data_IF_081391441550
#
_entry.id   IF_081391441550
#
_cell.length_a   1.000
_cell.length_b   1.000
_cell.length_c   1.000
_cell.angle_alpha   90.00
_cell.angle_beta   90.00
_cell.angle_gamma   90.00
#
_symmetry.space_group_name_H-M   'P 1'
#
loop_
_entity.id
_entity.type
_entity.pdbx_description
1 polymer ?
#
# COMPACT_ATOMS: atom_id res chain seq x y z
N UNK A 1 -36.14 -32.70 -5.54
CA UNK A 1 -34.77 -31.36 -5.74
C UNK A 1 -34.10 -31.42 -4.28
N UNK A 2 -33.88 -32.74 -3.61
CA UNK A 2 -32.92 -32.61 -2.67
C UNK A 2 -31.49 -32.85 -2.77
N UNK A 3 -31.47 -34.25 -3.54
CA UNK A 3 -30.28 -34.63 -3.13
C UNK A 3 -28.93 -33.97 -4.43
N UNK A 4 -29.86 -33.25 -5.25
CA UNK A 4 -28.34 -32.94 -6.23
C UNK A 4 -27.75 -31.58 -5.67
N UNK A 5 -28.70 -30.88 -5.04
CA UNK A 5 -28.43 -29.60 -4.43
C UNK A 5 -27.30 -29.74 -3.08
N UNK A 6 -27.47 -30.83 -2.47
CA UNK A 6 -26.79 -31.29 -1.15
C UNK A 6 -25.33 -31.86 -1.92
N UNK A 7 -24.96 -32.00 -3.03
CA UNK A 7 -23.69 -32.48 -3.66
C UNK A 7 -22.87 -31.27 -4.35
N UNK A 8 -24.05 -30.49 -4.97
CA UNK A 8 -23.34 -29.13 -5.34
C UNK A 8 -22.52 -28.31 -3.68
N UNK A 9 -23.56 -28.53 -3.27
CA UNK A 9 -23.49 -27.48 -1.63
C UNK A 9 -22.35 -28.30 -0.82
N UNK A 10 -22.00 -29.60 -1.27
CA UNK A 10 -20.66 -30.35 -0.34
C UNK A 10 -19.53 -30.28 -1.43
N UNK A 11 -19.80 -30.09 -2.06
CA UNK A 11 -18.18 -30.20 -3.64
C UNK A 11 -17.74 -28.38 -3.46
N UNK A 12 -18.76 -27.00 -2.92
CA UNK A 12 -18.55 -26.39 -2.98
C UNK A 12 -17.78 -25.52 -1.63
N UNK A 13 -18.05 -26.36 -0.36
CA UNK A 13 -17.56 -26.72 1.25
C UNK A 13 -16.69 -27.28 0.87
N UNK A 14 -16.22 -28.00 -0.01
CA UNK A 14 -14.80 -29.05 0.10
C UNK A 14 -13.83 -27.86 -0.88
N UNK A 15 -14.15 -27.23 -1.91
CA UNK A 15 -13.59 -26.21 -2.37
C UNK A 15 -12.68 -25.21 -1.45
N UNK A 16 -14.07 -24.54 -0.75
CA UNK A 16 -13.72 -23.67 -0.07
C UNK A 16 -12.99 -23.98 1.35
N UNK A 17 -12.56 -25.03 1.83
CA UNK A 17 -11.55 -25.85 2.71
C UNK A 17 -10.08 -25.97 2.04
N UNK A 18 -9.89 -26.77 1.03
CA UNK A 18 -8.91 -26.82 0.57
C UNK A 18 -8.48 -24.72 0.09
N UNK A 19 -8.98 -24.26 -0.01
CA UNK A 19 -8.62 -23.08 -0.16
C UNK A 19 -8.05 -22.23 1.03
N UNK A 20 -8.89 -22.26 1.90
CA UNK A 20 -8.08 -21.68 3.30
C UNK A 20 -7.27 -23.09 3.85
N UNK A 21 -6.82 -24.23 3.55
CA UNK A 21 -5.79 -24.79 3.83
C UNK A 21 -4.77 -24.34 2.97
N UNK A 22 -4.86 -24.12 1.78
CA UNK A 22 -3.90 -23.19 0.94
C UNK A 22 -3.01 -21.70 1.88
N UNK A 23 -4.38 -21.20 2.35
CA UNK A 23 -3.87 -19.89 2.27
C UNK A 23 -3.18 -20.02 3.81
N UNK A 24 -3.66 -21.19 4.31
CA UNK A 24 -3.08 -21.31 6.13
C UNK A 24 -1.79 -21.97 5.68
N UNK A 25 -1.20 -22.76 4.68
CA UNK A 25 -0.37 -23.57 4.67
C UNK A 25 0.70 -22.13 3.97
N UNK A 26 0.35 -20.97 2.98
CA UNK A 26 1.15 -19.82 2.76
C UNK A 26 1.50 -19.07 4.10
N UNK A 27 0.10 -19.04 5.16
CA UNK A 27 0.77 -18.07 5.72
C UNK A 27 1.46 -19.07 6.98
N UNK A 28 1.60 -19.84 7.14
CA UNK A 28 2.41 -20.93 8.00
C UNK A 28 3.59 -21.09 7.50
N UNK A 29 4.20 -21.35 5.78
CA UNK A 29 5.48 -21.08 5.02
C UNK A 29 5.96 -19.31 5.17
N UNK A 30 4.94 -18.33 4.94
CA UNK A 30 5.50 -17.31 5.70
C UNK A 30 6.27 -16.85 6.72
N UNK A 31 5.13 -17.20 7.70
CA UNK A 31 5.56 -17.81 9.54
C UNK A 31 7.38 -18.39 10.04
N UNK A 32 7.19 -19.59 8.97
CA UNK A 32 8.32 -20.22 9.15
C UNK A 32 9.57 -19.42 7.87
N UNK A 33 9.43 -18.74 7.41
CA UNK A 33 10.24 -18.01 6.37
C UNK A 33 10.81 -16.91 7.35
N UNK A 34 10.01 -16.21 8.51
CA UNK A 34 10.20 -15.36 9.10
C UNK A 34 11.17 -16.15 10.34
N UNK A 35 11.50 -17.24 10.75
CA UNK A 35 11.50 -17.85 11.37
C UNK A 35 13.29 -18.23 12.02
N UNK A 36 13.91 -18.20 10.34
CA UNK A 36 15.23 -19.14 10.47
C UNK A 36 16.57 -17.90 9.99
N UNK A 37 15.91 -16.62 9.91
CA UNK A 37 17.55 -15.55 10.25
C UNK A 37 16.88 -14.17 10.66
N UNK A 38 17.61 -14.18 11.70
CA UNK A 38 17.91 -12.80 12.59
C UNK A 38 19.15 -12.21 11.93
N UNK A 39 18.79 -12.07 10.59
CA UNK A 39 19.70 -11.19 9.50
C UNK A 39 19.29 -9.74 10.56
N UNK A 40 20.24 -9.37 10.82
CA UNK A 40 20.37 -7.74 11.15
C UNK A 40 20.73 -7.28 10.12
N UNK A 41 20.04 -5.91 8.99
CA UNK A 41 20.41 -5.35 8.08
C UNK A 41 18.91 -5.09 6.85
N UNK A 42 17.91 -5.47 7.42
CA UNK A 42 16.58 -4.92 6.89
C UNK A 42 15.81 -3.63 7.21
N UNK A 43 17.23 -2.56 7.64
CA UNK A 43 17.16 -1.19 7.69
C UNK A 43 17.73 -0.68 6.34
N UNK A 44 18.62 -1.83 5.26
CA UNK A 44 18.72 -1.23 4.26
C UNK A 44 18.36 -0.64 3.22
N UNK A 45 16.99 -1.51 3.13
CA UNK A 45 16.04 -1.17 2.41
C UNK A 45 15.17 -0.07 2.77
N UNK A 46 15.19 1.34 3.02
CA UNK A 46 15.07 2.27 3.48
C UNK A 46 13.17 3.07 3.75
N UNK A 47 12.71 1.09 4.17
CA UNK A 47 11.33 1.64 4.32
C UNK A 47 10.94 1.20 6.09
N UNK A 48 12.09 1.14 7.07
CA UNK A 48 11.65 1.37 8.40
C UNK A 48 13.08 2.76 8.70
N UNK A 49 12.51 4.12 8.68
CA UNK A 49 13.32 4.95 9.29
C UNK A 49 12.07 5.27 10.78
N UNK A 50 12.59 5.13 11.95
CA UNK A 50 11.95 4.87 13.39
C UNK A 50 11.51 6.41 13.42
N UNK A 51 11.61 7.27 12.55
CA UNK A 51 11.24 8.48 12.48
C UNK A 51 11.36 9.58 11.16
N UNK A 52 9.88 9.20 10.32
CA UNK A 52 9.41 9.93 9.23
C UNK A 52 9.34 10.80 9.43
N UNK A 53 10.52 11.92 8.44
CA UNK A 53 10.49 13.53 8.61
C UNK A 53 8.90 14.02 7.59
N UNK A 54 8.25 14.56 8.92
CA UNK A 54 6.85 15.15 9.63
C UNK A 54 6.91 16.51 9.27
N UNK A 55 8.27 16.97 8.56
CA UNK A 55 8.17 18.44 7.80
C UNK A 55 7.30 18.76 6.90
N UNK A 56 6.99 20.12 6.92
CA UNK A 56 6.25 20.86 6.08
C UNK A 56 6.99 20.25 4.56
N UNK A 57 6.41 19.91 3.95
CA UNK A 57 7.08 19.87 2.01
C UNK A 57 7.41 21.25 2.06
N UNK A 58 8.19 21.56 0.94
CA UNK A 58 9.04 22.77 0.70
C UNK A 58 9.04 22.41 -0.70
N UNK A 59 8.87 23.63 -1.42
CA UNK A 59 8.96 23.31 -3.22
C UNK A 59 10.61 23.21 -3.35
N UNK A 60 11.12 22.07 -4.27
CA UNK A 60 11.97 22.25 -4.57
C UNK A 60 13.00 22.66 -5.95
N UNK A 61 11.84 23.14 -6.58
CA UNK A 61 11.46 23.66 -7.89
C UNK A 61 10.33 24.60 -8.16
N UNK A 62 10.76 25.96 -9.11
CA UNK A 62 9.49 26.72 -9.60
C UNK A 62 8.42 26.03 -9.53
N UNK A 63 8.26 24.80 -10.30
CA UNK A 63 6.90 24.45 -10.96
C UNK A 63 6.55 23.65 -9.46
N UNK A 64 7.19 22.92 -8.60
CA UNK A 64 6.53 23.15 -7.70
C UNK A 64 6.27 23.85 -6.33
N UNK A 65 7.07 24.88 -6.40
CA UNK A 65 6.66 25.87 -5.70
C UNK A 65 5.03 26.58 -6.15
N UNK A 66 5.15 26.79 -7.40
CA UNK A 66 3.49 27.25 -8.55
C UNK A 66 2.28 26.25 -7.86
N UNK A 67 2.97 24.93 -7.45
CA UNK A 67 2.19 23.49 -7.17
C UNK A 67 1.54 24.53 -6.22
N UNK A 68 2.72 24.31 -4.85
CA UNK A 68 2.08 24.75 -3.36
C UNK A 68 1.38 25.34 -3.25
N UNK A 69 2.18 27.02 -3.79
CA UNK A 69 0.93 28.20 -3.65
C UNK A 69 -0.56 27.84 -4.71
N UNK A 70 -0.86 27.06 -5.75
CA UNK A 70 -2.56 27.16 -6.26
C UNK A 70 -2.94 26.43 -4.68
N UNK A 71 -2.48 25.19 -4.31
CA UNK A 71 -3.36 24.52 -3.26
C UNK A 71 -3.27 25.55 -2.02
N UNK A 72 -2.57 26.17 -1.67
CA UNK A 72 -3.07 26.91 -0.88
C UNK A 72 -4.15 28.48 -1.05
N UNK A 73 -4.06 28.96 -2.30
CA UNK A 73 -5.01 30.25 -2.80
C UNK A 73 -6.21 29.72 -3.83
N UNK A 74 -6.23 28.63 -4.23
CA UNK A 74 -7.15 27.89 -5.01
C UNK A 74 -8.64 26.74 -4.22
N UNK A 75 -9.23 27.06 -4.73
CA UNK A 75 -10.53 25.80 -4.62
C UNK A 75 -10.25 24.50 -5.20
N UNK A 76 -9.72 24.70 -6.67
CA UNK A 76 -9.40 23.58 -7.02
C UNK A 76 -8.46 23.63 -7.98
N UNK A 77 -7.64 22.57 -8.60
CA UNK A 77 -6.36 23.12 -9.18
C UNK A 77 -6.47 21.68 -10.55
N UNK A 78 -5.83 21.70 -11.67
CA UNK A 78 -5.51 20.65 -12.40
C UNK A 78 -3.98 20.89 -12.59
N UNK A 79 -3.64 19.45 -11.70
CA UNK A 79 -1.72 19.35 -12.12
C UNK A 79 -1.52 18.63 -13.25
N UNK A 80 -1.18 19.23 -14.30
CA UNK A 80 -0.59 18.71 -15.53
C UNK A 80 0.94 18.41 -15.71
N UNK A 81 1.12 16.95 -16.13
CA UNK A 81 2.68 17.14 -16.17
C UNK A 81 2.62 15.40 -16.90
N UNK A 82 3.57 14.93 -17.07
CA UNK A 82 3.77 13.40 -17.38
C UNK A 82 3.93 12.77 -16.19
N UNK A 83 3.52 11.55 -16.62
CA UNK A 83 3.54 9.85 -15.24
C UNK A 83 5.34 10.03 -14.65
N UNK A 84 5.08 10.28 -13.38
CA UNK A 84 6.47 9.98 -12.72
C UNK A 84 6.96 11.73 -12.21
N UNK A 85 6.18 12.44 -12.65
CA UNK A 85 6.95 14.20 -12.35
C UNK A 85 6.27 14.77 -10.71
N UNK A 86 6.04 13.49 -10.14
CA UNK A 86 6.02 13.78 -8.60
C UNK A 86 4.47 14.70 -8.44
N UNK A 87 3.13 14.92 -9.09
CA UNK A 87 2.11 15.05 -8.57
C UNK A 87 1.46 14.18 -7.63
N UNK A 88 1.48 13.11 -7.84
CA UNK A 88 0.86 12.46 -6.77
C UNK A 88 1.54 13.01 -5.04
N UNK A 89 2.32 12.40 -5.51
CA UNK A 89 3.69 12.74 -4.10
C UNK A 89 3.26 14.28 -3.83
N UNK A 90 3.46 15.17 -4.38
CA UNK A 90 3.29 16.55 -3.85
C UNK A 90 1.89 16.50 -3.37
N UNK A 91 1.18 16.36 -3.89
CA UNK A 91 -0.55 16.42 -3.37
C UNK A 91 -1.06 15.59 -1.76
N UNK A 92 -0.12 14.01 -2.20
CA UNK A 92 -0.41 13.63 -0.76
C UNK A 92 0.42 13.91 0.76
N UNK A 93 1.82 14.22 -0.07
CA UNK A 93 2.53 14.82 1.34
C UNK A 93 1.84 16.30 1.65
N UNK A 94 1.38 17.38 1.20
CA UNK A 94 0.54 18.46 1.57
C UNK A 94 -0.35 17.90 2.07
N UNK A 95 -1.32 17.13 1.82
CA UNK A 95 -2.39 16.67 3.20
C UNK A 95 -1.98 16.03 4.15
N UNK A 96 -1.13 15.22 3.93
CA UNK A 96 -0.82 14.86 5.18
C UNK A 96 -0.67 15.68 6.30
N UNK A 97 -0.80 17.04 6.17
CA UNK A 97 -0.53 17.84 7.13
C UNK A 97 -2.06 18.38 7.55
N UNK A 98 -2.58 17.90 8.34
CA UNK A 98 -3.36 17.76 9.34
C UNK A 98 -3.42 17.33 10.80
#
# INVERSE_FOLDING_TARGET
MGRQKAVIKARREAKRVLRRDSRSHKQREEESVTSLVQMGGVEAIGMARDSRDTSPVKARNEAQAHYLNAIDSKQLIFATGEAGCGKTWISAAKAQKH
#
